data_IF_932021181875
#
_entry.id   IF_932021181875
#
_cell.length_a   1.000
_cell.length_b   1.000
_cell.length_c   1.000
_cell.angle_alpha   90.00
_cell.angle_beta   90.00
_cell.angle_gamma   90.00
#
_symmetry.space_group_name_H-M   'P 1'
#
loop_
_entity.id
_entity.type
_entity.pdbx_description
1 polymer ?
#
# COMPACT_ATOMS: atom_id res chain seq x y z
N UNK A 1 16.61 12.42 -10.49
CA UNK A 1 16.27 13.32 -12.14
C UNK A 1 14.60 13.11 -11.62
N UNK A 2 13.84 13.63 -11.59
CA UNK A 2 12.32 13.35 -11.82
C UNK A 2 12.06 13.24 -13.30
N UNK A 3 11.37 11.51 -13.11
CA UNK A 3 10.97 10.65 -14.20
C UNK A 3 9.64 10.94 -14.50
N UNK A 4 9.53 11.28 -15.13
CA UNK A 4 7.68 11.85 -15.95
C UNK A 4 6.82 10.56 -16.09
N UNK A 5 5.88 10.28 -15.52
CA UNK A 5 4.56 9.20 -15.83
C UNK A 5 3.71 9.25 -16.43
N UNK A 6 2.96 9.39 -17.54
CA UNK A 6 1.91 9.60 -18.40
C UNK A 6 0.99 8.28 -17.41
N UNK A 7 -0.37 8.56 -16.91
CA UNK A 7 -1.24 7.73 -16.32
C UNK A 7 -2.09 7.85 -17.28
N UNK A 8 -3.50 6.86 -17.62
CA UNK A 8 -4.68 6.68 -18.00
C UNK A 8 -5.43 6.31 -16.65
N UNK A 9 -6.45 7.45 -16.13
CA UNK A 9 -7.44 7.04 -15.18
C UNK A 9 -8.26 6.47 -15.87
N UNK A 10 -9.38 5.60 -15.34
CA UNK A 10 -10.69 5.05 -15.47
C UNK A 10 -11.29 6.24 -14.81
N UNK A 11 -12.99 6.58 -15.91
CA UNK A 11 -13.65 7.93 -15.53
C UNK A 11 -14.14 8.16 -14.42
N UNK A 12 -14.13 6.85 -13.38
CA UNK A 12 -15.15 6.26 -12.36
C UNK A 12 -13.56 7.42 -10.58
N UNK A 13 -12.37 7.06 -11.22
CA UNK A 13 -11.41 7.42 -10.90
C UNK A 13 -11.05 8.73 -10.84
N UNK A 14 -11.03 9.29 -12.24
CA UNK A 14 -10.87 10.75 -11.92
C UNK A 14 -11.39 11.79 -11.79
N UNK A 15 -12.87 11.50 -11.23
CA UNK A 15 -13.92 12.14 -10.82
C UNK A 15 -13.16 12.37 -9.12
N UNK A 16 -13.13 11.43 -8.65
CA UNK A 16 -12.25 11.23 -7.20
C UNK A 16 -11.29 11.84 -7.06
N UNK A 17 -10.57 11.47 -7.67
CA UNK A 17 -9.06 12.12 -8.06
C UNK A 17 -9.47 13.93 -8.03
N UNK A 18 -10.07 14.11 -9.05
CA UNK A 18 -10.47 15.61 -9.09
C UNK A 18 -10.61 16.14 -8.08
N UNK A 19 -12.21 15.36 -7.34
CA UNK A 19 -12.05 16.00 -5.84
C UNK A 19 -11.67 16.42 -5.05
N UNK A 20 -10.33 14.88 -4.41
CA UNK A 20 -9.42 14.95 -3.75
C UNK A 20 -8.32 16.30 -3.96
N UNK A 21 -8.07 16.45 -5.13
CA UNK A 21 -6.93 17.38 -5.59
C UNK A 21 -7.69 19.28 -5.13
N UNK A 22 -9.14 18.96 -5.41
CA UNK A 22 -9.73 20.48 -4.95
C UNK A 22 -9.71 20.61 -3.19
N UNK A 23 -10.40 19.60 -2.43
CA UNK A 23 -10.25 19.80 -1.35
C UNK A 23 -9.08 19.87 -0.59
N UNK A 24 -8.05 19.15 -0.94
CA UNK A 24 -6.61 19.42 -0.30
C UNK A 24 -6.10 20.25 -0.80
N UNK A 25 -6.55 21.13 -1.75
CA UNK A 25 -5.86 22.64 -2.50
C UNK A 25 -4.00 22.05 -2.86
N UNK A 26 -3.88 20.75 -3.56
CA UNK A 26 -2.89 20.49 -4.05
C UNK A 26 -2.42 19.70 -5.34
N UNK A 27 -1.33 19.66 -6.02
CA UNK A 27 -1.04 19.46 -7.10
C UNK A 27 -1.22 17.87 -7.44
N UNK A 28 -1.74 17.55 -8.57
CA UNK A 28 -1.75 16.05 -9.22
C UNK A 28 -0.44 15.20 -8.85
N UNK A 29 1.18 15.56 -9.09
CA UNK A 29 2.13 15.44 -8.65
C UNK A 29 2.53 15.24 -7.36
N UNK A 30 2.02 16.47 -6.52
CA UNK A 30 1.76 16.10 -5.01
C UNK A 30 1.26 14.85 -4.65
N UNK A 31 -0.29 14.62 -4.92
CA UNK A 31 -1.41 13.60 -4.36
C UNK A 31 -0.77 12.09 -5.28
N UNK A 32 -0.09 11.96 -6.41
CA UNK A 32 0.13 10.77 -7.15
C UNK A 32 2.03 10.35 -5.93
N UNK A 33 2.39 11.32 -6.36
CA UNK A 33 3.78 11.02 -5.03
C UNK A 33 3.89 10.71 -3.69
N UNK A 34 2.19 11.24 -2.82
CA UNK A 34 2.34 11.05 -1.98
C UNK A 34 1.28 9.48 -1.66
N UNK A 35 0.82 9.48 -2.67
CA UNK A 35 0.01 8.27 -2.87
C UNK A 35 0.62 6.82 -2.80
N UNK A 36 1.77 6.99 -4.09
CA UNK A 36 3.18 5.84 -4.22
C UNK A 36 3.55 6.01 -2.86
N UNK A 37 4.27 6.61 -1.87
CA UNK A 37 4.81 6.31 -1.20
C UNK A 37 4.44 5.81 0.10
N UNK A 38 2.75 5.86 0.34
CA UNK A 38 2.02 5.57 1.13
C UNK A 38 1.77 4.25 0.42
N UNK A 39 1.38 3.70 -0.39
CA UNK A 39 1.28 2.45 -0.94
C UNK A 39 2.64 1.56 -0.59
N UNK A 40 3.59 2.29 -1.03
CA UNK A 40 4.78 1.69 -1.27
C UNK A 40 5.12 1.24 0.33
N UNK A 41 5.14 2.30 0.69
CA UNK A 41 5.43 2.01 2.44
C UNK A 41 4.42 0.73 3.29
N UNK A 42 3.16 0.78 2.91
CA UNK A 42 2.59 -0.23 3.46
C UNK A 42 3.29 -2.11 2.47
N UNK A 43 2.83 -1.31 0.98
CA UNK A 43 3.78 -3.13 0.22
C UNK A 43 4.92 -3.42 0.90
N UNK A 44 6.07 -2.51 1.67
CA UNK A 44 7.47 -2.80 2.47
C UNK A 44 7.03 -3.78 3.86
N UNK A 45 6.21 -3.00 4.02
CA UNK A 45 5.71 -3.45 5.48
C UNK A 45 5.05 -4.68 5.30
N UNK A 46 4.54 -5.14 5.17
CA UNK A 46 3.64 -6.40 4.50
C UNK A 46 4.45 -7.50 3.96
N UNK A 47 5.39 -7.16 3.08
CA UNK A 47 6.62 -8.00 2.37
C UNK A 47 7.39 -8.30 4.03
N UNK A 48 7.46 -7.38 4.77
CA UNK A 48 8.63 -7.29 6.07
C UNK A 48 7.54 -8.33 6.55
N UNK A 49 6.60 -8.49 7.43
CA UNK A 49 5.92 -8.94 7.96
C UNK A 49 5.84 -10.29 8.13
N UNK A 50 5.44 -11.23 6.44
CA UNK A 50 5.55 -12.11 6.19
C UNK A 50 6.69 -13.18 5.90
N UNK A 51 7.97 -12.08 5.93
CA UNK A 51 9.25 -12.76 5.50
C UNK A 51 9.51 -13.14 7.22
N UNK A 52 9.22 -12.22 8.15
CA UNK A 52 10.01 -12.48 9.64
C UNK A 52 8.88 -13.64 10.36
N UNK A 53 7.10 -13.42 10.22
CA UNK A 53 6.59 -14.61 10.19
C UNK A 53 7.02 -16.11 10.05
N UNK A 54 7.47 -16.25 8.33
CA UNK A 54 8.16 -17.49 7.83
C UNK A 54 9.15 -17.92 8.81
N UNK A 55 10.02 -16.84 9.22
CA UNK A 55 11.27 -16.91 9.82
C UNK A 55 10.97 -17.50 11.34
N UNK A 56 10.04 -17.13 12.16
CA UNK A 56 9.82 -17.32 13.58
C UNK A 56 8.47 -18.87 13.05
N UNK A 57 8.03 -18.76 12.49
CA UNK A 57 7.50 -20.29 12.14
C UNK A 57 8.23 -21.49 11.80
N UNK A 58 9.29 -21.28 11.29
CA UNK A 58 10.60 -22.39 10.68
C UNK A 58 10.87 -22.77 12.47
N UNK A 59 10.86 -21.49 13.62
CA UNK A 59 11.34 -22.10 14.80
C UNK A 59 10.16 -22.50 15.63
N UNK A 60 9.12 -22.84 15.19
CA UNK A 60 7.68 -23.38 15.87
C UNK A 60 7.29 -22.12 16.78
N UNK A 61 7.20 -20.85 16.49
CA UNK A 61 6.47 -19.91 17.05
C UNK A 61 5.38 -19.47 16.41
N UNK A 62 4.73 -19.45 15.97
CA UNK A 62 2.94 -19.25 15.57
C UNK A 62 2.53 -18.20 16.54
N UNK A 63 1.98 -17.16 15.39
CA UNK A 63 0.81 -16.33 16.26
C UNK A 63 -0.56 -16.96 16.10
N UNK A 64 -1.41 -16.19 16.89
CA UNK A 64 -3.20 -16.38 17.59
C UNK A 64 -3.75 -16.78 15.94
N UNK A 65 -3.43 -15.94 15.25
CA UNK A 65 -4.35 -15.70 14.09
C UNK A 65 -3.49 -17.65 13.39
N UNK A 66 -2.31 -17.61 13.65
CA UNK A 66 -2.31 -18.36 12.41
C UNK A 66 -2.59 -19.84 13.20
N UNK A 67 -2.57 -20.13 14.98
CA UNK A 67 -3.20 -21.23 15.49
C UNK A 67 -4.59 -21.01 14.82
N UNK A 68 -5.40 -20.46 14.57
CA UNK A 68 -7.09 -19.95 14.60
C UNK A 68 -7.34 -20.52 13.19
N UNK A 69 -6.43 -19.64 11.90
CA UNK A 69 -6.63 -20.40 10.66
C UNK A 69 -6.43 -21.72 10.45
N UNK A 70 -5.70 -22.80 11.25
CA UNK A 70 -5.09 -23.87 11.36
C UNK A 70 -6.58 -24.84 11.77
N UNK A 71 -7.00 -24.32 13.21
CA UNK A 71 -8.19 -25.45 13.92
C UNK A 71 -9.29 -25.06 13.57
N UNK A 72 -9.84 -24.12 12.67
CA UNK A 72 -10.93 -23.46 12.59
C UNK A 72 -11.44 -23.88 11.24
#
# INVERSE_FOLDING_TARGET
MPEEISITLPANLDLEFKNALQEEGITPSEFVSAALEEYLFVRRFRMLRERMIKQVQAQGIFADQDVFDRVS
#
